data_IF_514432736427
#
_entry.id   IF_514432736427
#
_cell.length_a   1.000
_cell.length_b   1.000
_cell.length_c   1.000
_cell.angle_alpha   90.00
_cell.angle_beta   90.00
_cell.angle_gamma   90.00
#
_symmetry.space_group_name_H-M   'P 1'
#
loop_
_entity.id
_entity.type
_entity.pdbx_description
1 polymer ?
#
# COMPACT_ATOMS: atom_id res chain seq x y z
N UNK A 1 -43.14 28.30 13.78
CA UNK A 1 -43.42 26.97 12.74
C UNK A 1 -42.63 27.41 11.98
N UNK A 2 -41.22 26.60 12.54
CA UNK A 2 -41.09 25.59 11.52
C UNK A 2 -40.05 25.39 10.05
N UNK A 3 -39.03 24.99 9.65
CA UNK A 3 -37.91 24.44 10.38
C UNK A 3 -36.44 24.24 9.74
N UNK A 4 -35.97 23.26 9.85
CA UNK A 4 -34.33 23.54 10.32
C UNK A 4 -33.94 22.96 8.95
N UNK A 5 -32.61 23.16 8.42
CA UNK A 5 -31.41 22.50 8.34
C UNK A 5 -31.35 21.44 8.00
N UNK A 6 -30.82 20.72 6.69
CA UNK A 6 -30.20 19.30 6.35
C UNK A 6 -28.96 19.86 5.41
N UNK A 7 -27.89 19.22 5.35
CA UNK A 7 -26.44 18.98 4.84
C UNK A 7 -26.92 18.18 3.38
N UNK A 8 -26.49 18.67 2.51
CA UNK A 8 -26.66 17.58 1.07
C UNK A 8 -25.37 17.09 1.38
N UNK A 9 -25.30 15.71 2.02
CA UNK A 9 -25.16 14.35 1.96
C UNK A 9 -25.36 13.37 0.24
N UNK A 10 -24.44 13.29 -0.27
CA UNK A 10 -25.05 12.55 -1.72
C UNK A 10 -23.92 10.89 -1.63
N UNK A 11 -25.36 10.15 -0.85
CA UNK A 11 -25.39 8.97 -0.58
C UNK A 11 -26.51 8.61 -1.84
N UNK A 12 -25.76 7.09 -2.65
CA UNK A 12 -26.29 6.45 -3.18
C UNK A 12 -27.13 6.75 -4.44
N UNK A 13 -26.93 6.37 -5.63
CA UNK A 13 -27.28 6.47 -6.74
C UNK A 13 -26.60 4.93 -7.39
N UNK A 14 -26.46 3.24 -6.64
CA UNK A 14 -26.60 2.58 -7.33
C UNK A 14 -27.97 1.70 -7.60
N UNK A 15 -28.69 1.61 -8.35
CA UNK A 15 -29.82 1.19 -8.96
C UNK A 15 -30.18 1.69 -10.46
N UNK A 16 -30.02 0.91 -11.42
CA UNK A 16 -31.33 0.51 -11.98
C UNK A 16 -30.51 -0.77 -13.60
N UNK A 17 -31.48 -1.85 -13.08
CA UNK A 17 -30.57 -3.49 -13.52
C UNK A 17 -29.38 -3.90 -14.43
N UNK A 18 -29.62 -5.11 -13.66
CA UNK A 18 -28.76 -6.09 -14.57
C UNK A 18 -27.40 -6.16 -14.11
N UNK A 19 -26.86 -7.42 -13.46
CA UNK A 19 -25.78 -7.55 -12.61
C UNK A 19 -25.61 -7.40 -11.48
N UNK A 20 -25.50 -8.22 -10.40
CA UNK A 20 -25.12 -8.15 -9.36
C UNK A 20 -23.46 -7.52 -9.84
N UNK A 21 -23.25 -6.30 -9.92
CA UNK A 21 -21.71 -5.74 -9.76
C UNK A 21 -21.43 -5.77 -8.36
N UNK A 22 -20.86 -6.94 -8.20
CA UNK A 22 -20.53 -7.06 -6.75
C UNK A 22 -19.19 -6.34 -6.42
N UNK A 23 -19.28 -5.32 -5.93
CA UNK A 23 -17.98 -4.68 -5.51
C UNK A 23 -17.41 -4.68 -4.50
N UNK A 24 -16.67 -6.01 -4.98
CA UNK A 24 -15.79 -6.59 -3.94
C UNK A 24 -14.59 -5.63 -3.81
N UNK A 25 -14.61 -4.51 -2.40
CA UNK A 25 -13.66 -3.82 -1.94
C UNK A 25 -12.34 -4.67 -1.49
N UNK A 26 -11.37 -4.56 -1.93
CA UNK A 26 -10.42 -5.08 -1.36
C UNK A 26 -10.19 -5.17 0.46
N UNK A 27 -9.44 -6.03 1.17
CA UNK A 27 -9.44 -5.98 2.30
C UNK A 27 -8.05 -5.03 3.00
N UNK A 28 -8.58 -3.73 3.90
CA UNK A 28 -7.75 -3.27 3.98
C UNK A 28 -6.48 -3.70 4.98
N UNK A 29 -5.20 -3.27 4.86
CA UNK A 29 -4.19 -3.51 5.75
C UNK A 29 -3.68 -2.54 6.57
N UNK A 30 -4.32 -2.37 7.98
CA UNK A 30 -4.35 -1.38 8.63
C UNK A 30 -2.55 -1.29 9.82
N UNK A 31 -1.74 -2.49 9.58
CA UNK A 31 -0.65 -2.49 10.61
C UNK A 31 0.58 -2.18 9.68
N UNK A 32 1.39 -1.35 10.13
CA UNK A 32 2.75 -0.51 9.84
C UNK A 32 3.61 -1.68 9.28
N UNK A 33 3.13 -3.05 9.93
CA UNK A 33 4.37 -4.25 9.56
C UNK A 33 3.33 -5.30 9.68
N UNK A 34 3.73 -6.51 8.42
CA UNK A 34 2.55 -8.00 8.38
C UNK A 34 3.15 -8.43 7.06
N UNK A 35 2.21 -9.40 7.13
CA UNK A 35 2.07 -10.57 6.20
C UNK A 35 0.71 -10.44 5.31
N UNK A 36 0.93 -10.48 4.00
CA UNK A 36 -0.47 -10.60 3.18
C UNK A 36 -0.37 -11.99 2.75
N UNK A 37 -0.85 -12.81 3.18
CA UNK A 37 -0.90 -14.39 2.48
C UNK A 37 -2.15 -15.18 1.84
N UNK A 38 -2.24 -16.06 1.27
CA UNK A 38 -2.64 -16.97 1.09
C UNK A 38 -2.11 -18.49 1.50
N UNK A 39 -2.80 -19.20 2.40
CA UNK A 39 -2.37 -20.42 3.12
C UNK A 39 -3.19 -21.95 2.03
N UNK A 40 -2.18 -22.13 1.23
CA UNK A 40 -2.23 -23.52 0.66
C UNK A 40 -3.97 -23.82 0.47
N UNK A 41 -4.32 -23.19 -0.64
CA UNK A 41 -6.08 -23.03 -1.08
C UNK A 41 -6.09 -24.30 -2.50
N UNK A 42 -6.88 -25.61 -2.26
CA UNK A 42 -7.60 -25.78 -3.59
C UNK A 42 -8.28 -25.45 -4.20
N UNK A 43 -7.96 -24.78 -5.28
CA UNK A 43 -9.02 -23.64 -6.36
C UNK A 43 -8.66 -24.14 -7.44
N UNK A 44 -10.09 -23.74 -8.66
CA UNK A 44 -9.66 -22.89 -9.81
C UNK A 44 -9.46 -21.78 -10.38
N UNK A 45 -10.72 -21.06 -9.68
CA UNK A 45 -10.98 -19.42 -9.79
C UNK A 45 -10.86 -18.75 -8.12
N UNK A 46 -9.48 -17.88 -8.26
CA UNK A 46 -9.83 -17.35 -7.19
C UNK A 46 -9.43 -15.50 -7.65
N UNK A 47 -10.30 -14.61 -6.73
CA UNK A 47 -9.39 -13.44 -6.88
C UNK A 47 -9.48 -13.38 -5.88
N UNK A 48 -8.26 -12.54 -4.85
CA UNK A 48 -8.03 -11.58 -3.98
C UNK A 48 -7.31 -10.73 -3.69
N UNK A 49 -7.70 -9.84 -3.01
CA UNK A 49 -7.24 -8.08 -3.29
C UNK A 49 -6.68 -7.76 -1.39
N UNK A 50 -6.25 -6.85 -1.87
CA UNK A 50 -5.58 -6.47 -0.29
C UNK A 50 -5.00 -4.49 -0.87
N UNK A 51 -5.69 -3.98 -0.11
CA UNK A 51 -4.99 -2.57 -0.08
C UNK A 51 -4.09 -2.15 1.13
N UNK A 52 -2.91 -1.73 1.12
CA UNK A 52 -1.87 -1.41 1.87
C UNK A 52 -1.76 -0.12 2.06
N UNK A 53 -2.65 0.69 2.88
CA UNK A 53 -2.42 2.31 2.79
C UNK A 53 -1.27 2.52 3.48
N UNK A 54 -0.03 3.56 2.47
CA UNK A 54 1.34 4.12 3.07
C UNK A 54 0.62 5.76 3.27
N UNK A 55 0.95 5.56 4.78
CA UNK A 55 1.08 7.32 5.11
C UNK A 55 1.57 8.27 4.48
N UNK A 56 1.38 9.22 4.26
CA UNK A 56 2.00 10.63 4.16
C UNK A 56 3.53 10.41 4.94
N UNK A 57 4.83 10.80 4.11
CA UNK A 57 5.95 11.02 4.51
C UNK A 57 6.55 9.60 4.54
N UNK A 58 5.77 8.36 4.47
CA UNK A 58 6.68 7.20 4.85
C UNK A 58 6.42 6.39 3.60
N UNK A 59 7.15 5.27 3.49
CA UNK A 59 7.68 4.28 1.98
C UNK A 59 7.04 2.69 2.70
N UNK A 60 6.77 1.92 1.69
CA UNK A 60 6.66 0.66 2.24
C UNK A 60 7.28 0.01 1.70
N UNK A 61 8.72 -1.05 2.24
CA UNK A 61 9.43 -2.47 1.62
C UNK A 61 8.64 -3.86 1.55
N UNK A 62 8.29 -4.00 0.12
CA UNK A 62 7.58 -5.57 0.02
C UNK A 62 8.46 -6.43 -0.29
N UNK A 63 8.44 -7.76 0.45
CA UNK A 63 8.84 -8.78 -0.05
C UNK A 63 8.43 -9.85 -0.18
N UNK A 64 8.04 -10.75 -1.54
CA UNK A 64 7.74 -11.92 -1.90
C UNK A 64 8.51 -13.01 -1.49
N UNK A 65 8.02 -13.64 -0.43
CA UNK A 65 8.72 -15.00 0.02
C UNK A 65 8.47 -15.97 -0.42
N UNK A 66 7.49 -16.45 -0.08
CA UNK A 66 6.81 -17.64 -0.82
C UNK A 66 6.15 -17.59 -1.98
N UNK A 67 5.54 -18.77 -2.55
CA UNK A 67 4.68 -18.63 -3.72
C UNK A 67 4.50 -20.71 -4.08
N UNK A 68 3.51 -21.12 -3.90
CA UNK A 68 3.26 -21.82 -3.99
C UNK A 68 3.65 -22.92 -5.28
N UNK A 69 4.27 -23.83 -6.04
CA UNK A 69 4.70 -24.26 -7.29
C UNK A 69 3.64 -25.26 -7.55
N UNK A 70 2.69 -24.59 -8.40
CA UNK A 70 1.40 -24.48 -9.13
C UNK A 70 1.85 -25.06 -10.48
N UNK A 71 1.49 -26.16 -11.85
CA UNK A 71 1.93 -26.48 -12.30
C UNK A 71 1.14 -25.15 -13.50
N UNK A 72 0.37 -24.38 -12.68
CA UNK A 72 -0.09 -23.01 -13.28
C UNK A 72 0.98 -22.35 -14.13
N UNK A 73 0.29 -21.83 -15.97
CA UNK A 73 0.95 -20.47 -16.59
C UNK A 73 0.45 -19.40 -15.28
N UNK A 74 2.09 -18.08 -16.10
CA UNK A 74 1.71 -16.90 -15.47
C UNK A 74 0.45 -15.89 -15.71
N UNK A 75 -0.31 -16.60 -16.98
CA UNK A 75 -1.57 -15.80 -17.45
C UNK A 75 -2.64 -16.86 -16.19
N UNK A 76 -2.64 -17.21 -16.26
CA UNK A 76 -3.31 -18.05 -15.32
C UNK A 76 -3.26 -18.18 -13.37
N UNK A 77 -1.95 -17.87 -13.56
CA UNK A 77 -2.22 -17.64 -11.62
C UNK A 77 -0.85 -16.54 -11.38
N UNK A 78 -1.11 -15.64 -11.06
CA UNK A 78 -0.60 -14.63 -10.47
C UNK A 78 -0.61 -13.67 -9.22
N UNK A 79 0.36 -13.58 -8.85
CA UNK A 79 0.67 -11.78 -8.00
C UNK A 79 0.81 -11.13 -8.42
N UNK A 80 -0.15 -9.79 -8.26
CA UNK A 80 -0.15 -8.69 -9.21
C UNK A 80 0.05 -7.55 -8.14
N UNK A 81 0.99 -6.29 -8.02
CA UNK A 81 1.68 -5.35 -7.16
C UNK A 81 1.14 -4.63 -7.85
N UNK A 82 0.62 -3.29 -7.93
CA UNK A 82 0.52 -2.01 -8.43
C UNK A 82 0.32 -0.78 -7.27
N UNK A 83 1.11 0.21 -8.00
CA UNK A 83 1.28 1.53 -6.81
C UNK A 83 -0.11 2.82 -7.06
N UNK A 84 -0.38 2.72 -5.70
CA UNK A 84 -1.34 4.18 -6.19
C UNK A 84 -0.80 5.48 -6.68
N UNK A 85 -1.67 6.13 -7.55
CA UNK A 85 -0.41 7.44 -8.20
C UNK A 85 0.34 6.85 -8.94
N UNK A 86 1.02 5.90 -9.42
CA UNK A 86 1.85 5.28 -10.74
C UNK A 86 1.48 4.54 -12.05
N UNK A 87 2.31 4.29 -12.95
CA UNK A 87 1.87 3.23 -13.68
C UNK A 87 2.45 2.33 -13.31
N UNK A 88 3.26 1.91 -12.26
CA UNK A 88 4.00 0.61 -11.81
C UNK A 88 3.45 0.01 -11.14
N UNK A 89 3.64 -0.96 -11.90
CA UNK A 89 2.79 -2.77 -11.86
C UNK A 89 4.08 -3.98 -12.14
N UNK A 90 4.31 -5.03 -10.53
CA UNK A 90 4.90 -5.71 -10.37
C UNK A 90 4.10 -6.92 -10.70
N UNK A 91 4.31 -8.04 -11.69
CA UNK A 91 3.59 -9.18 -11.57
C UNK A 91 4.64 -10.41 -11.56
N UNK A 92 4.79 -11.57 -10.52
CA UNK A 92 4.89 -12.56 -10.06
C UNK A 92 4.57 -13.78 -10.01
N UNK A 93 4.81 -14.42 -10.71
CA UNK A 93 4.42 -15.86 -11.19
C UNK A 93 5.52 -17.32 -10.19
N UNK A 94 4.95 -18.21 -10.44
CA UNK A 94 5.41 -19.45 -10.05
C UNK A 94 6.72 -19.79 -10.32
N UNK A 95 7.28 -19.52 -11.82
CA UNK A 95 8.21 -19.58 -12.34
C UNK A 95 9.10 -18.88 -11.81
N UNK A 96 8.77 -17.32 -11.73
CA UNK A 96 10.03 -16.22 -11.28
C UNK A 96 10.94 -16.76 -9.99
N UNK A 97 12.41 -16.86 -10.86
CA UNK A 97 13.21 -17.12 -9.79
C UNK A 97 14.05 -15.71 -8.96
N UNK A 98 13.45 -14.48 -9.67
CA UNK A 98 13.99 -13.54 -9.24
C UNK A 98 12.49 -12.98 -8.60
N UNK A 99 12.78 -12.80 -7.52
CA UNK A 99 11.95 -11.37 -6.33
C UNK A 99 12.27 -10.92 -5.73
N UNK A 100 12.63 -10.14 -6.28
CA UNK A 100 13.61 -8.71 -6.14
C UNK A 100 12.91 -7.55 -4.84
N UNK A 101 12.90 -7.11 -3.90
CA UNK A 101 12.52 -6.18 -2.93
C UNK A 101 11.90 -5.38 -3.57
N UNK A 102 10.61 -4.56 -3.33
CA UNK A 102 9.70 -3.49 -4.18
C UNK A 102 9.80 -2.56 -3.13
N UNK A 103 10.09 -1.45 -3.34
CA UNK A 103 9.99 0.14 -2.47
C UNK A 103 8.92 1.24 -3.05
N UNK A 104 8.26 1.17 -2.03
CA UNK A 104 7.02 2.32 -2.84
C UNK A 104 6.80 3.50 -2.10
N UNK A 105 6.09 4.57 -2.53
CA UNK A 105 5.72 5.91 -1.46
C UNK A 105 4.40 6.02 -1.50
N UNK A 106 3.75 5.15 -2.03
CA UNK A 106 2.25 5.52 -2.00
C UNK A 106 1.39 4.26 -1.54
N UNK A 107 0.12 4.52 -1.59
CA UNK A 107 -0.46 2.77 -1.02
C UNK A 107 -0.46 1.61 -2.54
N UNK A 108 -0.55 0.73 -1.74
CA UNK A 108 -0.28 -0.57 -2.48
C UNK A 108 -1.55 -1.81 -2.35
N UNK A 109 -2.06 -1.64 -3.89
CA UNK A 109 -2.61 -2.53 -4.08
C UNK A 109 -2.60 -3.84 -4.72
N UNK A 110 -2.40 -5.36 -4.04
CA UNK A 110 -2.07 -6.66 -3.84
C UNK A 110 -3.56 -7.39 -4.29
N UNK A 111 -2.99 -8.08 -5.56
CA UNK A 111 -3.96 -8.83 -6.00
C UNK A 111 -3.65 -10.22 -5.98
N UNK A 112 -4.02 -11.59 -5.67
CA UNK A 112 -4.15 -13.16 -5.77
C UNK A 112 -4.90 -13.54 -7.04
N UNK A 113 -4.60 -13.77 -8.29
CA UNK A 113 -5.10 -14.39 -9.13
C UNK A 113 -5.05 -15.87 -9.25
N UNK A 114 -6.06 -16.61 -9.63
CA UNK A 114 -5.96 -17.73 -10.27
C UNK A 114 -7.09 -17.69 -10.89
N UNK A 115 -6.96 -18.52 -12.42
CA UNK A 115 -8.10 -18.97 -13.52
C UNK A 115 -7.46 -20.43 -14.26
N UNK A 116 -8.03 -21.22 -13.70
CA UNK A 116 -7.25 -22.57 -14.26
C UNK A 116 -8.64 -23.60 -14.77
N UNK A 117 -7.79 -24.83 -15.53
CA UNK A 117 -9.32 -25.55 -16.20
C UNK A 117 -9.90 -26.55 -15.12
N UNK A 118 -8.54 -26.69 -14.43
CA UNK A 118 -8.43 -27.60 -13.20
C UNK A 118 -8.24 -27.19 -12.08
N UNK A 119 -8.70 -28.05 -10.78
CA UNK A 119 -8.54 -27.28 -9.68
C UNK A 119 -6.71 -27.31 -9.36
N UNK A 120 -6.01 -26.51 -8.85
CA UNK A 120 -4.64 -26.82 -8.57
C UNK A 120 -4.53 -26.46 -6.82
N UNK A 121 -3.41 -26.08 -6.69
CA UNK A 121 -2.93 -25.75 -5.18
C UNK A 121 -2.31 -23.94 -5.34
N UNK A 122 -2.64 -23.36 -4.98
CA UNK A 122 -2.37 -21.87 -4.75
C UNK A 122 -2.07 -21.43 -3.53
N UNK A 123 -1.02 -20.71 -3.21
CA UNK A 123 -0.63 -19.85 -1.79
C UNK A 123 0.50 -18.62 -2.30
N UNK A 124 0.44 -17.84 -1.05
CA UNK A 124 1.62 -16.92 -2.02
C UNK A 124 2.00 -16.05 -0.09
N UNK A 125 3.26 -15.49 0.29
CA UNK A 125 3.02 -14.82 1.70
C UNK A 125 4.23 -13.36 1.02
N UNK A 126 3.86 -12.66 1.45
CA UNK A 126 3.86 -11.28 0.91
C UNK A 126 4.34 -10.44 2.30
N UNK A 127 5.35 -10.17 2.57
CA UNK A 127 5.86 -9.53 3.86
C UNK A 127 6.41 -8.19 3.12
N UNK A 128 5.42 -6.88 4.26
CA UNK A 128 5.71 -5.50 4.27
C UNK A 128 6.07 -5.49 5.61
N UNK A 129 6.59 -3.94 5.10
CA UNK A 129 7.10 -2.75 6.51
C UNK A 129 6.71 -1.61 5.96
N UNK A 130 6.25 -0.62 6.55
CA UNK A 130 5.69 1.00 6.02
C UNK A 130 7.14 1.44 7.26
N UNK A 131 7.60 2.40 6.61
CA UNK A 131 8.71 3.24 7.45
C UNK A 131 8.77 4.47 7.22
N UNK A 132 8.44 5.20 8.15
CA UNK A 132 8.99 6.66 7.90
C UNK A 132 10.05 6.70 7.26
N UNK A 133 9.70 8.11 6.45
CA UNK A 133 11.18 8.72 5.36
C UNK A 133 11.98 9.82 6.13
N UNK A 134 12.97 8.57 7.05
CA UNK A 134 14.29 9.28 7.71
C UNK A 134 14.97 10.67 6.92
N UNK A 135 15.13 11.76 7.57
CA UNK A 135 16.11 12.57 6.41
C UNK A 135 16.89 11.93 5.93
N UNK A 136 17.16 12.03 4.49
CA UNK A 136 17.83 11.22 3.79
C UNK A 136 19.76 11.66 4.24
N UNK A 137 19.71 12.84 4.43
CA UNK A 137 20.78 14.13 4.61
C UNK A 137 21.15 13.45 5.89
N UNK A 138 22.62 13.26 6.41
CA UNK A 138 23.20 13.40 7.81
C UNK A 138 23.17 15.02 8.22
N UNK A 139 23.10 16.03 7.18
CA UNK A 139 23.16 17.85 7.90
C UNK A 139 21.51 18.02 7.42
N UNK A 140 20.69 17.28 8.05
CA UNK A 140 19.10 17.49 7.91
C UNK A 140 18.35 17.63 9.51
N UNK A 141 17.69 18.07 9.91
CA UNK A 141 17.44 17.78 10.96
C UNK A 141 15.55 17.62 10.42
N UNK A 142 15.32 16.91 11.99
CA UNK A 142 13.81 16.27 11.64
C UNK A 142 12.55 16.65 12.73
N UNK A 143 11.59 17.57 11.54
CA UNK A 143 10.74 17.96 12.24
C UNK A 143 9.98 16.56 13.04
N UNK A 144 8.84 17.23 13.80
CA UNK A 144 7.71 16.26 14.71
C UNK A 144 6.95 15.45 13.34
N UNK A 145 6.55 16.27 12.63
CA UNK A 145 6.10 16.09 11.28
C UNK A 145 6.91 15.43 10.28
N UNK A 146 7.91 14.43 10.36
CA UNK A 146 8.20 13.62 9.54
C UNK A 146 9.05 14.72 8.26
N UNK A 147 9.38 16.11 8.24
CA UNK A 147 9.61 17.08 7.35
C UNK A 147 11.38 17.32 7.44
N UNK A 148 11.83 17.56 6.59
CA UNK A 148 13.32 17.68 6.92
C UNK A 148 13.61 18.69 6.87
N UNK A 149 14.32 19.44 7.60
CA UNK A 149 14.71 20.82 7.18
C UNK A 149 16.51 20.48 7.08
N UNK A 150 17.10 21.11 6.06
CA UNK A 150 18.33 21.54 5.86
C UNK A 150 19.22 21.96 7.28
N UNK A 151 20.44 21.08 7.70
CA UNK A 151 20.72 21.62 9.05
C UNK A 151 21.52 23.56 9.02
N UNK A 152 21.60 24.17 7.47
CA UNK A 152 21.28 25.68 7.08
C UNK A 152 20.42 26.67 7.49
N UNK A 153 18.90 25.63 7.73
CA UNK A 153 17.85 26.12 8.08
C UNK A 153 17.25 26.18 9.58
N UNK A 154 18.54 25.44 10.21
CA UNK A 154 18.12 25.31 11.75
C UNK A 154 18.82 26.70 12.42
N UNK A 155 17.93 27.13 13.16
CA UNK A 155 18.46 28.44 13.92
C UNK A 155 18.76 29.35 12.64
N UNK A 156 17.69 29.81 11.63
CA UNK A 156 18.24 30.61 10.64
C UNK A 156 17.14 32.04 11.41
N UNK A 157 16.57 31.92 11.89
CA UNK A 157 15.20 32.75 12.06
C UNK A 157 13.98 32.67 11.07
N UNK A 158 13.78 31.84 10.76
CA UNK A 158 12.83 31.11 10.10
C UNK A 158 12.31 30.02 10.09
N UNK A 159 10.72 29.69 10.65
CA UNK A 159 10.17 28.70 10.72
C UNK A 159 9.90 27.98 9.41
N UNK A 160 11.36 26.81 9.49
CA UNK A 160 11.04 26.10 8.54
C UNK A 160 9.87 24.37 8.74
N UNK A 161 10.06 23.91 10.35
CA UNK A 161 9.24 23.46 11.01
C UNK A 161 7.84 23.51 10.96
N UNK A 162 6.67 22.73 10.65
CA UNK A 162 5.23 22.96 11.39
C UNK A 162 5.33 24.27 12.52
N UNK A 163 5.62 23.57 13.96
CA UNK A 163 6.04 24.09 15.31
C UNK A 163 7.07 25.02 15.36
N UNK A 164 7.98 24.96 14.33
CA UNK A 164 9.36 25.79 14.63
C UNK A 164 9.99 25.13 15.80
N UNK A 165 10.07 24.24 15.90
CA UNK A 165 11.04 23.52 16.13
C UNK A 165 12.77 23.63 16.15
N UNK A 166 12.74 23.81 14.72
CA UNK A 166 14.06 24.46 14.08
C UNK A 166 14.24 25.38 14.84
N UNK A 167 13.60 26.14 15.01
CA UNK A 167 13.90 27.67 15.82
C UNK A 167 14.02 27.69 17.43
N UNK A 168 14.19 26.37 18.49
CA UNK A 168 14.18 26.10 20.11
C UNK A 168 15.51 25.72 19.92
N UNK A 169 15.57 26.75 20.82
CA UNK A 169 17.22 26.40 21.73
C UNK A 169 17.85 26.82 21.37
N UNK A 170 18.01 27.49 20.32
CA UNK A 170 19.29 27.99 19.65
C UNK A 170 20.02 29.11 20.34
N UNK A 171 20.98 28.85 21.06
CA UNK A 171 22.08 29.04 21.87
C UNK A 171 22.65 30.67 21.05
N UNK A 172 22.48 31.80 21.69
CA UNK A 172 23.20 32.41 21.08
C UNK A 172 24.42 33.04 21.55
#
# INVERSE_FOLDING_TARGET
MEGIKVLALAFILCGFQFYSAQCQSCTIEENVNGEVKVENVRTYNLLKCWTIPVPLGHFIHLQLKNMHQSGASCQQEYVKISIAGTSDVYQFCNSDTNRNPITAFDNVNVTHFVSTRQYIYTGFTLEYTIRAVECLNRNSFKCDNTTCVSEDKVCDGVKDCKNGEDEIGCGR
#
